data_IF_919150939061
#
_entry.id   IF_919150939061
#
_cell.length_a   1.000
_cell.length_b   1.000
_cell.length_c   1.000
_cell.angle_alpha   90.00
_cell.angle_beta   90.00
_cell.angle_gamma   90.00
#
_symmetry.space_group_name_H-M   'P 1'
#
loop_
_entity.id
_entity.type
_entity.pdbx_description
1 polymer ?
#
# COMPACT_ATOMS: atom_id res chain seq x y z
N UNK A 1 43.21 9.04 55.61
CA UNK A 1 41.68 8.61 55.60
C UNK A 1 40.88 8.88 54.55
N UNK A 2 41.65 8.44 53.14
CA UNK A 2 40.47 9.07 52.23
C UNK A 2 40.01 7.99 50.96
N UNK A 3 40.70 6.73 51.44
CA UNK A 3 40.48 5.44 50.54
C UNK A 3 38.93 4.93 50.82
N UNK A 4 38.38 5.15 51.38
CA UNK A 4 37.10 4.34 51.44
C UNK A 4 35.67 5.29 51.00
N UNK A 5 36.39 6.92 51.02
CA UNK A 5 35.00 7.80 50.36
C UNK A 5 35.36 7.83 48.67
N UNK A 6 36.49 8.00 48.18
CA UNK A 6 36.41 7.36 46.66
C UNK A 6 35.91 6.31 46.15
N UNK A 7 35.55 4.91 47.45
CA UNK A 7 35.60 3.90 46.38
C UNK A 7 33.82 4.02 46.67
N UNK A 8 32.83 4.53 48.25
CA UNK A 8 31.99 5.01 47.38
C UNK A 8 30.87 5.96 46.55
N UNK A 9 32.35 6.55 46.04
CA UNK A 9 31.99 7.85 45.39
C UNK A 9 31.67 6.97 43.54
N UNK A 10 32.51 5.68 43.34
CA UNK A 10 32.77 5.04 42.15
C UNK A 10 31.53 3.80 41.97
N UNK A 11 31.35 3.52 43.23
CA UNK A 11 29.97 2.76 43.49
C UNK A 11 28.51 2.83 43.23
N UNK A 12 28.42 4.41 43.69
CA UNK A 12 27.47 5.47 43.21
C UNK A 12 27.34 5.47 42.05
N UNK A 13 28.22 6.05 41.26
CA UNK A 13 28.02 6.33 39.48
C UNK A 13 28.00 5.14 38.75
N UNK A 14 27.63 3.47 39.14
CA UNK A 14 27.24 2.77 38.61
C UNK A 14 25.79 2.49 38.52
N UNK A 15 25.66 3.17 39.90
CA UNK A 15 24.12 2.52 39.63
C UNK A 15 23.16 3.81 38.95
N UNK A 16 24.07 5.14 38.50
CA UNK A 16 23.52 5.87 37.17
C UNK A 16 23.38 5.79 35.73
N UNK A 17 24.00 4.56 35.58
CA UNK A 17 24.48 3.60 34.08
C UNK A 17 22.56 3.02 34.63
N UNK A 18 21.69 3.95 33.98
CA UNK A 18 20.18 3.54 33.72
C UNK A 18 20.62 3.35 32.41
N UNK A 19 19.34 2.26 32.67
CA UNK A 19 19.18 1.49 31.13
C UNK A 19 18.72 2.42 30.56
N UNK A 20 19.46 2.72 29.28
CA UNK A 20 18.61 3.30 28.41
C UNK A 20 18.11 2.08 27.26
N UNK A 21 16.45 2.17 27.80
CA UNK A 21 15.92 1.68 26.97
C UNK A 21 15.95 1.73 25.30
N UNK A 22 17.15 0.91 24.88
CA UNK A 22 16.72 0.98 23.06
C UNK A 22 15.70 0.00 22.66
N UNK A 23 14.56 0.77 23.27
CA UNK A 23 13.36 -0.48 22.67
C UNK A 23 13.46 -0.37 20.61
N UNK A 24 13.60 -1.97 20.88
CA UNK A 24 13.82 -1.87 18.91
C UNK A 24 12.72 -1.47 17.90
N UNK A 25 13.04 -0.27 17.25
CA UNK A 25 12.07 -0.34 15.86
C UNK A 25 11.27 -1.53 15.26
N UNK A 26 10.18 -2.00 15.61
CA UNK A 26 9.58 -2.87 15.12
C UNK A 26 8.16 -2.54 14.29
N UNK A 27 8.58 -3.52 12.52
CA UNK A 27 7.58 -3.01 11.60
C UNK A 27 6.68 -4.03 11.47
N UNK A 28 5.32 -3.76 11.81
CA UNK A 28 4.45 -4.99 11.44
C UNK A 28 3.39 -3.78 10.63
N UNK A 29 3.27 -4.44 9.22
CA UNK A 29 2.09 -3.84 8.39
C UNK A 29 1.38 -4.75 8.20
N UNK A 30 0.38 -5.11 7.39
CA UNK A 30 -1.21 -5.67 7.32
C UNK A 30 -1.62 -4.89 6.18
N UNK A 31 -1.88 -5.58 4.79
CA UNK A 31 -2.94 -4.67 3.83
C UNK A 31 -4.06 -5.28 4.16
N UNK A 32 -5.48 -4.58 3.56
CA UNK A 32 -6.51 -4.87 3.80
C UNK A 32 -6.71 -5.95 2.60
N UNK A 33 -6.54 -5.99 1.49
CA UNK A 33 -6.43 -6.94 0.18
C UNK A 33 -4.67 -7.12 -0.15
N UNK A 34 -4.76 -7.81 -0.85
CA UNK A 34 -3.51 -8.46 -1.66
C UNK A 34 -4.17 -8.07 -3.05
N UNK A 35 -5.59 -8.75 -3.69
CA UNK A 35 -6.00 -8.86 -4.95
C UNK A 35 -7.23 -7.70 -5.57
N UNK A 36 -6.71 -6.60 -4.92
CA UNK A 36 -7.74 -5.52 -5.32
C UNK A 36 -8.14 -5.36 -7.02
N UNK A 37 -9.24 -4.59 -7.15
CA UNK A 37 -10.03 -5.02 -8.44
C UNK A 37 -10.58 -3.39 -8.92
N UNK A 38 -9.32 -2.66 -10.20
CA UNK A 38 -9.72 -1.84 -11.02
C UNK A 38 -11.48 -2.02 -11.62
N UNK A 39 -12.16 -1.46 -11.82
CA UNK A 39 -13.29 -1.23 -12.48
C UNK A 39 -13.60 -0.55 -13.77
N UNK A 40 -13.34 -1.11 -14.91
CA UNK A 40 -13.88 0.11 -15.76
C UNK A 40 -15.71 -0.60 -16.44
N UNK A 41 -16.50 0.63 -16.74
CA UNK A 41 -17.22 0.87 -17.34
C UNK A 41 -17.59 0.84 -18.99
N UNK A 42 -17.74 0.24 -19.58
CA UNK A 42 -18.27 0.71 -20.59
C UNK A 42 -19.78 0.73 -21.53
N UNK A 43 -19.85 1.85 -22.56
CA UNK A 43 -20.94 1.27 -23.19
C UNK A 43 -20.86 1.50 -24.63
N UNK A 44 -21.26 1.30 -25.34
CA UNK A 44 -21.02 1.08 -26.64
C UNK A 44 -19.46 0.86 -27.32
N UNK A 45 -18.93 0.53 -26.56
CA UNK A 45 -17.28 0.56 -26.73
C UNK A 45 -16.28 1.58 -26.38
N UNK A 46 -17.07 2.58 -25.78
CA UNK A 46 -16.86 3.83 -25.27
C UNK A 46 -16.67 3.82 -23.40
N UNK A 47 -15.46 3.86 -23.16
CA UNK A 47 -15.47 4.15 -21.26
C UNK A 47 -16.13 5.38 -20.75
N UNK A 48 -17.03 4.69 -20.19
CA UNK A 48 -17.89 6.44 -19.25
C UNK A 48 -17.35 5.91 -18.02
N UNK A 49 -17.15 5.38 -16.92
CA UNK A 49 -16.68 4.93 -16.27
C UNK A 49 -15.11 4.45 -15.41
N UNK A 50 -14.75 4.74 -14.49
CA UNK A 50 -12.75 4.06 -14.50
C UNK A 50 -13.21 4.09 -12.23
N UNK A 51 -13.12 2.85 -11.56
CA UNK A 51 -12.71 3.22 -10.13
C UNK A 51 -11.36 2.30 -9.89
N UNK A 52 -10.68 3.37 -9.21
CA UNK A 52 -9.75 2.72 -8.86
C UNK A 52 -9.85 1.77 -7.53
N UNK A 53 -8.75 1.00 -7.56
CA UNK A 53 -8.86 0.03 -6.33
C UNK A 53 -8.11 0.52 -5.05
N UNK A 54 -8.54 0.14 -3.93
CA UNK A 54 -7.92 0.90 -2.58
C UNK A 54 -7.36 -0.56 -1.73
N UNK A 55 -6.33 -0.03 -1.72
CA UNK A 55 -5.61 -0.61 -0.65
C UNK A 55 -5.40 -0.30 1.12
N UNK A 56 -5.63 -0.78 1.87
CA UNK A 56 -5.30 -0.07 3.27
C UNK A 56 -4.16 -0.87 4.01
N UNK A 57 -3.32 0.10 4.48
CA UNK A 57 -2.28 -0.71 4.95
C UNK A 57 -2.50 -0.21 6.83
N UNK A 58 -2.38 -1.28 7.16
CA UNK A 58 -2.32 -1.20 8.91
C UNK A 58 -1.13 -1.49 9.38
N UNK A 59 -0.88 -0.04 10.28
CA UNK A 59 0.37 -0.28 11.10
C UNK A 59 0.21 -0.81 12.87
N UNK A 60 -1.08 -0.68 13.17
CA UNK A 60 -1.03 -0.91 14.79
C UNK A 60 -0.34 -1.87 15.14
N UNK A 61 0.39 -3.02 14.57
CA UNK A 61 1.55 -3.90 15.01
C UNK A 61 2.71 -3.31 15.30
N UNK A 62 3.04 -1.97 14.54
CA UNK A 62 4.33 -1.52 14.77
C UNK A 62 4.98 -1.06 15.48
N UNK A 63 5.64 -0.49 16.39
CA UNK A 63 6.05 -0.08 17.99
C UNK A 63 7.24 0.59 17.44
N UNK A 64 7.50 1.83 18.08
CA UNK A 64 8.36 2.76 18.27
C UNK A 64 8.76 3.76 16.95
N UNK A 65 7.81 3.41 16.06
CA UNK A 65 7.84 4.19 14.76
C UNK A 65 7.37 5.75 15.17
N UNK A 66 7.66 6.64 14.39
CA UNK A 66 7.34 8.46 14.36
C UNK A 66 6.48 8.52 13.28
N UNK A 67 6.99 7.82 11.97
CA UNK A 67 7.06 8.37 10.96
C UNK A 67 6.25 6.88 9.79
N UNK A 68 5.87 6.59 9.54
CA UNK A 68 5.80 5.49 8.07
C UNK A 68 6.08 6.62 6.92
N UNK A 69 6.76 6.21 5.53
CA UNK A 69 6.71 6.09 4.55
C UNK A 69 6.60 4.76 3.44
N UNK A 70 5.87 4.94 2.41
CA UNK A 70 5.32 4.45 1.62
C UNK A 70 5.46 4.78 0.02
N UNK A 71 6.75 3.93 -0.41
CA UNK A 71 7.00 3.78 -1.86
C UNK A 71 5.93 2.89 -2.89
N UNK A 72 5.22 3.14 -3.82
CA UNK A 72 4.72 2.52 -4.77
C UNK A 72 5.47 1.99 -6.09
N UNK A 73 6.09 1.11 -6.89
CA UNK A 73 7.00 0.77 -7.80
C UNK A 73 6.48 1.78 -8.98
N UNK A 74 5.26 2.03 -8.88
CA UNK A 74 4.80 3.16 -10.53
C UNK A 74 5.62 4.22 -10.58
N UNK A 75 6.13 5.09 -9.53
CA UNK A 75 7.01 6.20 -9.41
C UNK A 75 5.74 6.91 -9.21
N UNK A 76 4.78 7.07 -8.35
CA UNK A 76 4.06 8.09 -7.67
C UNK A 76 5.22 8.78 -6.45
N UNK A 77 5.18 9.48 -6.59
CA UNK A 77 5.64 10.10 -4.79
C UNK A 77 4.94 9.07 -3.57
N UNK A 78 6.42 9.30 -3.22
CA UNK A 78 6.05 8.22 -1.58
C UNK A 78 4.45 9.07 -0.89
N UNK A 79 4.10 8.40 0.01
CA UNK A 79 3.26 8.99 1.06
C UNK A 79 3.79 8.57 2.48
N UNK A 80 3.77 9.60 2.96
CA UNK A 80 4.22 9.88 4.00
C UNK A 80 3.94 10.38 5.61
N UNK A 81 3.41 9.66 6.39
CA UNK A 81 2.50 9.47 7.50
C UNK A 81 2.87 9.63 8.76
N UNK A 82 2.26 10.35 9.64
CA UNK A 82 3.01 10.47 11.04
C UNK A 82 2.23 9.42 11.98
N UNK A 83 3.54 8.43 12.85
CA UNK A 83 2.18 7.66 13.85
C UNK A 83 1.18 8.17 14.55
N UNK A 84 1.48 9.42 15.01
CA UNK A 84 0.44 10.13 16.23
C UNK A 84 -1.09 10.58 15.37
N UNK A 85 -0.88 10.39 13.55
CA UNK A 85 -2.12 10.52 13.17
C UNK A 85 -3.22 9.40 12.63
N UNK A 86 -2.31 7.91 13.09
CA UNK A 86 -3.19 6.79 12.86
C UNK A 86 -2.02 5.55 12.59
N UNK A 87 -2.70 5.09 12.49
CA UNK A 87 -2.12 3.97 11.78
C UNK A 87 -2.32 3.14 10.49
N UNK A 88 -3.28 3.70 9.99
CA UNK A 88 -3.53 3.04 8.34
C UNK A 88 -3.10 4.00 7.40
N UNK A 89 -2.97 3.49 6.29
CA UNK A 89 -2.42 4.44 5.39
C UNK A 89 -3.29 3.62 4.15
N UNK A 90 -3.99 4.85 3.07
CA UNK A 90 -4.71 4.29 2.35
C UNK A 90 -4.02 4.37 1.19
N UNK A 91 -3.63 3.38 -0.07
CA UNK A 91 -3.27 3.70 -1.33
C UNK A 91 -3.81 3.64 -2.25
N UNK A 92 -4.22 3.96 -3.58
CA UNK A 92 -5.02 3.55 -4.65
C UNK A 92 -4.48 3.44 -5.88
N UNK A 93 -4.74 3.09 -6.43
CA UNK A 93 -4.69 2.17 -7.81
C UNK A 93 -5.58 2.41 -8.80
N UNK A 94 -5.22 3.03 -9.92
CA UNK A 94 -6.39 3.10 -11.33
C UNK A 94 -5.58 2.61 -12.36
N UNK A 95 -4.73 1.55 -12.09
CA UNK A 95 -4.21 0.91 -13.39
C UNK A 95 -4.48 -0.47 -12.77
N UNK A 96 -4.46 -1.41 -14.13
CA UNK A 96 -4.04 -2.96 -13.35
C UNK A 96 -2.38 -3.22 -13.54
N UNK A 97 -2.21 -4.16 -12.83
CA UNK A 97 -1.05 -4.74 -12.95
C UNK A 97 -0.39 -5.27 -11.13
N UNK A 98 0.41 -5.88 -10.99
CA UNK A 98 1.42 -6.09 -10.36
C UNK A 98 2.67 -4.61 -9.57
N UNK A 99 2.10 -4.04 -8.38
CA UNK A 99 2.86 -3.09 -8.02
C UNK A 99 3.41 -4.35 -6.62
N UNK A 100 5.22 -3.31 -6.19
CA UNK A 100 5.73 -3.27 -5.10
C UNK A 100 5.41 -2.59 -4.46
N UNK A 101 5.13 -2.58 -2.97
CA UNK A 101 4.96 -1.68 -2.40
C UNK A 101 6.12 -1.77 -0.45
N UNK A 102 6.64 -0.79 -1.33
CA UNK A 102 7.97 -0.35 -0.03
C UNK A 102 7.56 0.16 1.31
N UNK A 103 7.46 -0.76 2.32
CA UNK A 103 7.09 0.39 3.54
C UNK A 103 8.23 0.34 4.56
N UNK A 104 8.60 1.59 4.88
CA UNK A 104 9.81 2.18 5.93
C UNK A 104 9.11 2.36 7.26
N UNK A 105 9.26 2.18 8.30
CA UNK A 105 9.26 3.08 9.80
C UNK A 105 9.72 3.69 10.10
N UNK A 106 10.38 4.77 10.49
CA UNK A 106 10.97 5.71 11.07
C UNK A 106 11.15 6.27 12.76
N UNK A 107 12.18 6.09 13.19
CA UNK A 107 11.79 6.09 14.85
C UNK A 107 12.09 7.85 15.27
N UNK A 108 12.12 7.64 16.21
CA UNK A 108 12.60 9.15 17.00
C UNK A 108 14.23 9.87 16.96
N UNK A 109 14.87 8.36 16.83
CA UNK A 109 16.47 8.29 16.73
C UNK A 109 16.94 8.20 15.17
N UNK A 110 16.13 8.22 14.56
CA UNK A 110 16.06 8.28 12.58
C UNK A 110 16.67 6.87 12.50
N UNK A 111 16.25 5.84 13.11
CA UNK A 111 16.47 4.26 12.98
C UNK A 111 15.26 3.96 11.90
N UNK A 112 16.06 3.19 10.77
CA UNK A 112 14.81 2.91 9.93
C UNK A 112 14.43 1.12 9.94
N UNK A 113 13.23 0.58 9.24
CA UNK A 113 13.40 -0.73 9.21
C UNK A 113 12.32 -0.51 8.23
N UNK A 114 12.61 -1.44 6.92
CA UNK A 114 11.65 -1.77 5.35
C UNK A 114 11.17 -2.90 5.53
N UNK A 115 10.36 -2.96 4.83
CA UNK A 115 9.94 -4.50 4.23
C UNK A 115 8.98 -4.36 3.15
N UNK A 116 9.08 -5.25 2.41
CA UNK A 116 8.34 -5.03 0.94
C UNK A 116 6.88 -6.03 0.99
N UNK A 117 5.77 -5.38 0.27
CA UNK A 117 4.69 -6.19 0.29
C UNK A 117 4.30 -5.81 -1.27
N UNK A 118 3.34 -6.87 -1.91
CA UNK A 118 2.97 -6.93 -3.50
C UNK A 118 1.46 -6.94 -3.44
N UNK A 119 1.21 -5.84 -4.33
CA UNK A 119 -0.46 -5.61 -4.64
C UNK A 119 -0.76 -6.16 -5.61
N UNK A 120 -1.31 -6.82 -6.00
CA UNK A 120 -1.89 -7.57 -7.25
C UNK A 120 -3.05 -7.08 -7.75
N UNK A 121 -3.42 -6.19 -8.44
CA UNK A 121 -4.07 -4.87 -8.78
C UNK A 121 -5.04 -5.78 -10.25
N UNK A 122 -5.76 -6.33 -10.22
CA UNK A 122 -6.81 -7.02 -11.06
C UNK A 122 -7.71 -5.95 -12.07
N UNK A 123 -7.51 -6.35 -13.23
CA UNK A 123 -9.07 -5.79 -13.90
C UNK A 123 -10.05 -6.31 -14.27
N UNK A 124 -11.55 -5.25 -13.74
CA UNK A 124 -12.74 -6.00 -14.25
C UNK A 124 -13.32 -5.05 -15.17
N UNK A 125 -14.01 -5.14 -16.35
CA UNK A 125 -14.75 -4.39 -17.68
C UNK A 125 -15.93 -5.07 -17.36
N UNK A 126 -16.87 -4.03 -16.99
CA UNK A 126 -18.67 -4.13 -17.47
C UNK A 126 -18.93 -3.55 -18.69
N UNK A 127 -19.34 -4.23 -19.81
CA UNK A 127 -19.28 -3.55 -21.33
C UNK A 127 -21.03 -3.77 -21.24
N UNK A 128 -21.58 -2.52 -21.43
CA UNK A 128 -22.76 -3.00 -22.05
C UNK A 128 -23.45 -2.17 -23.13
N UNK A 129 -23.90 -2.54 -23.95
CA UNK A 129 -24.38 -2.31 -25.05
C UNK A 129 -25.73 -2.58 -25.39
N UNK A 130 -26.56 -1.34 -25.85
CA UNK A 130 -28.39 -1.27 -25.36
C UNK A 130 -29.03 -0.99 -27.06
N UNK A 131 -30.17 -1.83 -27.33
CA UNK A 131 -30.90 -1.45 -28.61
C UNK A 131 -30.54 -1.72 -29.48
N UNK A 132 -29.23 -2.70 -30.10
CA UNK A 132 -28.23 -2.43 -31.06
C UNK A 132 -28.70 -3.98 -31.73
N UNK A 133 -28.03 -4.09 -32.68
CA UNK A 133 -27.98 -5.52 -34.13
C UNK A 133 -26.71 -5.32 -34.25
N UNK A 134 -25.67 -4.46 -34.38
CA UNK A 134 -24.67 -4.39 -34.81
C UNK A 134 -23.92 -4.02 -33.48
N UNK A 135 -23.36 -4.31 -32.20
CA UNK A 135 -22.48 -4.04 -31.11
C UNK A 135 -21.22 -4.00 -32.08
N UNK A 136 -20.49 -2.67 -30.92
CA UNK A 136 -19.23 -2.05 -31.24
C UNK A 136 -18.14 -3.05 -30.88
N UNK A 137 -17.14 -3.27 -31.49
CA UNK A 137 -15.96 -3.74 -30.94
C UNK A 137 -14.84 -3.35 -29.74
N UNK A 138 -14.96 -3.92 -28.63
CA UNK A 138 -14.50 -3.51 -27.49
C UNK A 138 -12.85 -3.78 -27.40
N UNK A 139 -12.33 -2.31 -27.06
CA UNK A 139 -10.80 -2.31 -27.42
C UNK A 139 -10.03 -1.91 -26.19
N UNK A 140 -9.64 -2.75 -25.00
CA UNK A 140 -8.37 -2.60 -24.17
C UNK A 140 -7.48 -2.72 -24.24
N UNK A 141 -6.93 -2.25 -23.19
CA UNK A 141 -4.96 -2.72 -23.21
C UNK A 141 -4.96 -3.51 -22.01
N UNK A 142 -4.73 -5.18 -22.60
CA UNK A 142 -3.88 -5.70 -21.20
C UNK A 142 -3.37 -5.38 -20.63
N UNK A 143 -2.04 -4.72 -21.27
CA UNK A 143 -0.93 -4.43 -20.46
C UNK A 143 -0.58 -3.67 -19.70
N UNK A 144 0.49 -3.91 -18.44
CA UNK A 144 0.34 -2.99 -17.19
C UNK A 144 1.53 -1.92 -17.72
N UNK A 145 0.55 -0.70 -17.35
CA UNK A 145 1.68 0.52 -17.79
C UNK A 145 2.56 0.95 -17.52
N UNK A 146 2.94 0.13 -16.25
CA UNK A 146 4.08 0.98 -15.33
C UNK A 146 5.38 -0.68 -15.78
N UNK A 147 4.45 -1.17 -16.35
CA UNK A 147 5.63 -2.77 -16.83
C UNK A 147 5.25 -3.48 -15.53
N UNK A 148 6.42 -4.91 -15.09
CA UNK A 148 6.44 -5.63 -14.47
C UNK A 148 5.41 -6.97 -14.89
N UNK A 149 4.85 -7.92 -13.99
CA UNK A 149 4.18 -9.19 -14.33
C UNK A 149 3.13 -8.57 -14.92
N UNK A 150 2.06 -8.85 -15.48
CA UNK A 150 0.96 -9.11 -15.47
C UNK A 150 0.16 -9.33 -14.52
N UNK A 151 -0.96 -8.90 -14.29
CA UNK A 151 -2.50 -9.36 -13.34
C UNK A 151 -2.82 -10.99 -14.01
N UNK A 152 -3.11 -11.74 -12.87
CA UNK A 152 -3.67 -13.09 -13.05
C UNK A 152 -4.52 -13.28 -13.68
N UNK A 153 -5.38 -12.48 -14.10
CA UNK A 153 -6.59 -12.58 -14.87
C UNK A 153 -6.97 -11.11 -15.21
N UNK A 154 -7.98 -10.81 -16.15
CA UNK A 154 -8.79 -9.75 -16.39
C UNK A 154 -10.10 -10.36 -16.64
N UNK A 155 -11.22 -9.88 -15.81
CA UNK A 155 -12.77 -10.12 -15.82
C UNK A 155 -13.51 -9.40 -17.09
N UNK A 156 -14.11 -9.49 -18.09
CA UNK A 156 -14.89 -9.32 -18.68
C UNK A 156 -16.36 -9.51 -18.57
N UNK A 157 -17.60 -8.98 -18.21
CA UNK A 157 -18.88 -9.11 -18.04
C UNK A 157 -19.36 -8.36 -18.91
N UNK A 158 -19.85 -8.64 -20.46
CA UNK A 158 -20.58 -8.37 -21.62
C UNK A 158 -22.42 -8.20 -21.37
N UNK A 159 -23.07 -7.26 -21.30
CA UNK A 159 -24.25 -7.24 -21.72
C UNK A 159 -24.84 -6.79 -23.13
N UNK A 160 -25.27 -7.63 -23.95
CA UNK A 160 -25.69 -6.80 -25.09
C UNK A 160 -27.01 -7.18 -25.32
N UNK A 161 -28.04 -5.97 -25.70
CA UNK A 161 -29.26 -5.76 -25.84
C UNK A 161 -30.06 -5.24 -26.89
N UNK A 162 -30.75 -6.49 -27.78
CA UNK A 162 -31.27 -5.91 -29.20
C UNK A 162 -32.20 -4.87 -28.78
N UNK A 163 -32.44 -3.77 -30.00
CA UNK A 163 -33.55 -2.91 -30.04
C UNK A 163 -35.20 -4.15 -30.19
N UNK A 164 -36.13 -2.70 -29.51
CA UNK A 164 -37.44 -3.39 -29.55
C UNK A 164 -38.04 -3.71 -31.36
N UNK A 165 -39.00 -4.60 -31.22
CA UNK A 165 -39.56 -4.97 -32.24
C UNK A 165 -40.63 -4.27 -33.09
#
# INVERSE_FOLDING_TARGET
MHRPLLLVLVLLTASLAGCVSDEPLMLEVTASETHPVVVETYHDGVLMEKTGAVVSLDFSGSTSAVMYAVEVSDGRTPVEASAEEGDVVNLTFDVHGVYTITVTAVDAKGREVSQNLTARVDLRIMWIEEATQDPTALSFDPLPKYGGPMADYITIESVISNPDL
#
